data_IF_203613431086
#
_entry.id   IF_203613431086
#
_cell.length_a   1.000
_cell.length_b   1.000
_cell.length_c   1.000
_cell.angle_alpha   90.00
_cell.angle_beta   90.00
_cell.angle_gamma   90.00
#
_symmetry.space_group_name_H-M   'P 1'
#
loop_
_entity.id
_entity.type
_entity.pdbx_description
1 polymer ?
#
# COMPACT_ATOMS: atom_id res chain seq x y z
N UNK A 1 26.59 3.51 -3.39
CA UNK A 1 25.67 4.01 -2.18
C UNK A 1 24.98 3.08 -1.28
N UNK A 2 24.95 2.49 -0.22
CA UNK A 2 24.64 2.08 0.49
C UNK A 2 23.06 1.99 -0.15
N UNK A 3 22.40 0.35 -1.06
CA UNK A 3 21.17 0.48 -1.01
C UNK A 3 20.13 0.86 0.20
N UNK A 4 18.81 1.51 -0.29
CA UNK A 4 18.07 2.06 0.50
C UNK A 4 18.07 0.33 1.87
N UNK A 5 17.33 0.49 2.84
CA UNK A 5 17.01 -0.71 4.19
C UNK A 5 16.13 -1.30 3.55
N UNK A 6 15.40 -2.02 3.57
CA UNK A 6 14.35 -2.70 3.08
C UNK A 6 13.30 -2.40 4.13
N UNK A 7 11.65 -2.15 4.15
CA UNK A 7 10.35 -2.04 4.42
C UNK A 7 10.20 -3.00 5.57
N UNK A 8 9.73 -2.70 6.57
CA UNK A 8 9.41 -4.37 7.02
C UNK A 8 7.76 -4.19 7.31
N UNK A 9 7.22 -5.32 7.63
CA UNK A 9 5.77 -5.16 7.87
C UNK A 9 5.74 -4.23 9.16
N UNK A 10 6.22 -4.09 10.27
CA UNK A 10 6.21 -3.38 11.41
C UNK A 10 6.22 -2.21 11.35
N UNK A 11 6.97 -1.50 9.96
CA UNK A 11 6.93 -0.36 9.75
C UNK A 11 5.69 -0.51 8.98
N UNK A 12 5.32 -0.71 8.15
CA UNK A 12 4.32 -0.65 7.66
C UNK A 12 2.69 -0.65 8.56
N UNK A 13 2.79 -1.22 9.42
CA UNK A 13 1.59 -1.76 10.80
C UNK A 13 2.00 -0.08 11.16
N UNK A 14 3.01 0.11 11.65
CA UNK A 14 3.28 1.71 12.42
C UNK A 14 2.51 2.85 11.67
N UNK A 15 3.21 2.84 10.22
CA UNK A 15 2.53 3.43 8.92
C UNK A 15 1.06 4.21 9.08
N UNK A 16 0.54 3.04 9.15
CA UNK A 16 -0.72 3.03 9.55
C UNK A 16 -1.73 3.47 10.16
N UNK A 17 -0.77 3.41 11.64
CA UNK A 17 -1.37 3.77 13.28
C UNK A 17 -1.35 5.33 12.85
N UNK A 18 0.13 5.57 12.25
CA UNK A 18 0.42 6.55 12.72
C UNK A 18 -0.41 7.67 11.56
N UNK A 19 -0.71 7.48 10.43
CA UNK A 19 -1.65 8.04 9.27
C UNK A 19 -2.97 8.20 9.95
N UNK A 20 -3.59 7.06 10.87
CA UNK A 20 -5.06 7.16 11.29
C UNK A 20 -4.90 8.15 12.12
N UNK A 21 -4.37 7.79 12.93
CA UNK A 21 -3.99 8.74 14.05
C UNK A 21 -4.36 10.41 13.59
N UNK A 22 -3.43 10.92 13.10
CA UNK A 22 -3.12 12.19 12.75
C UNK A 22 -4.43 12.29 11.53
N UNK A 23 -5.04 11.72 10.70
CA UNK A 23 -6.03 11.82 9.76
C UNK A 23 -7.42 12.52 10.66
N UNK A 24 -7.71 11.48 11.83
CA UNK A 24 -8.83 11.33 12.90
C UNK A 24 -8.71 12.66 13.53
N UNK A 25 -7.51 13.09 13.84
CA UNK A 25 -7.43 14.95 14.30
C UNK A 25 -8.15 15.67 13.27
N UNK A 26 -8.36 15.95 12.35
CA UNK A 26 -8.76 16.78 11.48
C UNK A 26 -8.33 17.63 10.82
N UNK A 27 -6.69 17.11 10.58
CA UNK A 27 -5.79 17.60 9.47
C UNK A 27 -6.48 17.90 8.15
N UNK A 28 -7.13 18.51 7.30
CA UNK A 28 -7.16 18.51 6.17
C UNK A 28 -5.77 19.19 5.47
N UNK A 29 -6.13 19.00 4.14
CA UNK A 29 -4.70 19.34 3.56
C UNK A 29 -4.96 20.16 2.31
N UNK A 30 -3.74 21.47 2.33
CA UNK A 30 -3.73 22.70 1.65
C UNK A 30 -2.09 22.92 1.41
N UNK A 31 -1.49 22.54 0.80
CA UNK A 31 0.38 22.17 0.11
C UNK A 31 0.96 22.44 0.88
N UNK A 32 0.69 23.63 1.98
CA UNK A 32 1.25 23.71 3.02
C UNK A 32 0.94 23.14 4.53
N UNK A 33 -0.20 22.68 4.64
CA UNK A 33 -0.79 21.51 5.35
C UNK A 33 0.19 20.30 4.62
N UNK A 34 0.11 20.07 4.04
CA UNK A 34 0.69 18.66 3.45
C UNK A 34 1.87 18.02 3.87
N UNK A 35 2.83 19.30 4.24
CA UNK A 35 4.36 19.12 4.79
C UNK A 35 4.19 18.79 5.95
N UNK A 36 3.51 19.50 7.08
CA UNK A 36 3.55 19.37 8.50
C UNK A 36 2.24 17.90 8.49
N UNK A 37 1.64 17.59 7.43
CA UNK A 37 1.03 16.55 7.77
C UNK A 37 1.65 15.47 7.60
N UNK A 38 2.61 15.23 7.19
CA UNK A 38 3.38 14.38 6.86
C UNK A 38 4.98 14.05 7.62
N UNK A 39 5.28 15.60 8.66
CA UNK A 39 5.93 15.66 9.32
C UNK A 39 5.49 15.28 10.82
N UNK A 40 4.15 15.46 11.30
CA UNK A 40 3.03 14.64 12.21
C UNK A 40 3.04 13.61 12.03
N UNK A 41 3.16 12.61 10.90
CA UNK A 41 2.99 10.97 10.64
C UNK A 41 4.33 10.96 11.14
N UNK A 42 5.08 11.32 10.48
CA UNK A 42 6.75 11.30 10.63
C UNK A 42 6.92 11.29 12.35
N UNK A 43 6.54 12.22 13.40
CA UNK A 43 6.63 11.98 14.66
C UNK A 43 6.06 10.92 15.27
N UNK A 44 4.93 10.75 14.89
CA UNK A 44 3.76 9.81 15.74
C UNK A 44 4.65 8.34 15.24
N UNK A 45 5.37 8.30 13.63
CA UNK A 45 5.46 7.24 13.55
C UNK A 45 7.11 6.83 14.19
N UNK A 46 7.82 7.32 14.81
CA UNK A 46 9.24 7.57 15.26
C UNK A 46 8.94 7.27 16.21
N UNK A 47 7.48 7.04 17.19
CA UNK A 47 7.26 6.84 18.45
C UNK A 47 6.80 5.08 18.29
N UNK A 48 6.40 4.95 17.41
CA UNK A 48 5.52 3.57 17.27
C UNK A 48 6.10 2.14 16.96
N UNK A 49 7.62 2.69 16.08
CA UNK A 49 8.45 1.63 15.32
C UNK A 49 9.27 1.13 16.62
N UNK A 50 9.37 -0.48 17.00
CA UNK A 50 10.65 -0.94 17.38
C UNK A 50 12.06 0.15 17.52
N UNK A 51 12.88 -0.57 18.93
CA UNK A 51 14.05 0.15 19.30
C UNK A 51 14.87 -0.51 17.88
N UNK A 52 15.73 0.12 17.29
CA UNK A 52 16.67 -0.25 16.12
C UNK A 52 16.29 -0.43 14.74
N UNK A 53 14.88 0.30 14.52
CA UNK A 53 14.19 0.47 13.25
C UNK A 53 15.16 1.40 12.69
N UNK A 54 15.93 1.37 11.25
CA UNK A 54 15.75 2.87 10.71
C UNK A 54 15.05 3.66 10.44
N UNK A 55 15.92 5.16 10.57
CA UNK A 55 15.46 6.19 10.83
C UNK A 55 14.72 6.46 8.87
N UNK A 56 13.81 6.66 9.10
CA UNK A 56 12.98 7.22 7.83
C UNK A 56 13.17 8.64 7.87
N UNK A 57 12.92 9.10 6.11
CA UNK A 57 12.43 10.28 6.57
C UNK A 57 11.03 10.56 6.19
N UNK A 58 10.24 12.20 6.61
CA UNK A 58 8.98 12.49 6.37
C UNK A 58 8.22 11.65 4.56
N UNK A 59 9.36 11.80 3.88
CA UNK A 59 9.07 12.04 2.19
C UNK A 59 9.00 10.58 2.08
N UNK A 60 10.21 9.90 2.17
CA UNK A 60 9.37 8.34 2.59
C UNK A 60 8.87 7.57 2.71
N UNK A 61 8.21 8.25 4.02
CA UNK A 61 6.77 7.56 4.63
C UNK A 61 5.99 7.87 3.78
N UNK A 62 5.77 8.88 3.23
CA UNK A 62 4.51 9.67 1.94
C UNK A 62 4.69 8.63 0.83
N UNK A 63 6.03 8.50 0.35
CA UNK A 63 5.99 7.58 -0.83
C UNK A 63 5.78 6.13 -0.98
N UNK A 64 6.09 5.55 0.67
CA UNK A 64 5.90 4.34 0.60
C UNK A 64 4.23 4.20 0.98
N UNK A 65 3.39 5.09 1.49
CA UNK A 65 2.12 5.48 1.60
C UNK A 65 1.04 5.20 0.44
N UNK A 66 2.01 6.54 -0.22
CA UNK A 66 1.18 6.61 -1.94
C UNK A 66 1.17 5.57 -2.91
N UNK A 67 2.30 4.59 -2.73
CA UNK A 67 2.80 3.82 -3.64
C UNK A 67 2.38 2.39 -3.72
N UNK A 68 2.35 1.88 -1.60
CA UNK A 68 1.78 0.62 -1.59
C UNK A 68 0.69 0.37 -0.83
N UNK A 69 1.03 1.14 0.45
CA UNK A 69 -0.34 1.05 1.45
C UNK A 69 -1.55 1.43 1.22
N UNK A 70 -1.92 2.67 0.51
CA UNK A 70 -2.85 3.12 0.20
C UNK A 70 -4.15 2.42 -0.85
N UNK A 71 -3.06 2.15 -2.34
CA UNK A 71 -3.80 1.16 -3.11
C UNK A 71 -4.59 -0.14 -2.45
N UNK A 72 -3.12 -0.88 -1.59
CA UNK A 72 -3.94 -2.09 -0.79
C UNK A 72 -4.95 -1.96 0.18
N UNK A 73 -4.99 -0.59 0.79
CA UNK A 73 -6.13 -0.44 1.88
C UNK A 73 -7.34 0.00 0.92
N UNK A 74 -6.92 0.63 0.01
CA UNK A 74 -8.56 0.84 -1.17
C UNK A 74 -9.06 -0.33 -1.74
N UNK A 75 -7.85 -1.51 -2.30
CA UNK A 75 -8.49 -2.42 -2.21
C UNK A 75 -9.17 -3.60 -1.47
N UNK A 76 -9.05 -3.67 -0.64
CA UNK A 76 -9.29 -3.94 1.25
C UNK A 76 -10.43 -3.46 1.17
N UNK A 77 -10.93 -2.17 1.55
CA UNK A 77 -11.97 -1.29 1.45
C UNK A 77 -13.25 -1.63 0.62
N UNK A 78 -12.77 -1.77 -0.32
CA UNK A 78 -13.67 -2.37 -1.65
C UNK A 78 -14.19 -3.80 -1.08
N UNK A 79 -12.88 -4.44 -1.12
CA UNK A 79 -13.86 -5.88 -0.68
C UNK A 79 -14.66 -5.76 0.10
N UNK A 80 -14.25 -5.61 1.64
CA UNK A 80 -15.18 -5.01 2.32
C UNK A 80 -16.28 -4.19 2.07
N UNK A 81 -16.36 -3.49 1.37
CA UNK A 81 -17.86 -3.30 1.18
C UNK A 81 -18.43 -4.04 0.57
N UNK A 82 -18.23 -5.09 -1.04
CA UNK A 82 -19.05 -5.65 -1.87
C UNK A 82 -19.62 -7.07 -0.70
N UNK A 83 -18.66 -7.50 0.23
CA UNK A 83 -18.93 -8.52 1.11
C UNK A 83 -20.40 -8.43 1.95
N UNK A 84 -20.09 -6.63 2.82
CA UNK A 84 -21.24 -6.34 3.42
C UNK A 84 -22.16 -6.15 2.60
N UNK A 85 -22.29 -5.61 1.59
CA UNK A 85 -23.77 -5.45 0.44
C UNK A 85 -24.01 -6.88 0.19
N UNK A 86 -23.56 -7.85 0.55
CA UNK A 86 -24.51 -9.74 0.05
C UNK A 86 -25.08 -10.14 1.56
N UNK A 87 -25.97 -10.28 1.13
CA UNK A 87 -26.89 -10.96 2.46
C UNK A 87 -26.04 -11.87 3.48
N UNK A 88 -25.86 -12.00 4.29
CA UNK A 88 -25.20 -12.61 5.15
C UNK A 88 -26.17 -12.36 6.44
N UNK A 89 -27.18 -13.31 6.62
CA UNK A 89 -27.89 -13.95 7.87
C UNK A 89 -27.16 -14.02 9.45
N UNK A 90 -26.52 -13.80 9.92
CA UNK A 90 -26.25 -14.17 11.05
C UNK A 90 -24.53 -14.19 11.05
N UNK A 91 -24.36 -13.21 10.41
CA UNK A 91 -22.94 -13.02 10.13
C UNK A 91 -22.44 -11.83 11.49
N UNK A 92 -21.10 -12.21 11.99
CA UNK A 92 -20.47 -11.15 12.91
C UNK A 92 -19.45 -10.37 11.69
N UNK A 93 -18.83 -9.01 12.56
CA UNK A 93 -18.12 -8.19 11.91
C UNK A 93 -17.11 -8.61 11.58
N UNK A 94 -16.32 -9.86 12.37
CA UNK A 94 -15.25 -10.38 11.95
C UNK A 94 -15.24 -11.53 10.55
N UNK A 95 -16.24 -12.56 10.90
CA UNK A 95 -16.50 -13.01 9.39
C UNK A 95 -16.38 -12.09 8.08
N UNK A 96 -17.21 -10.82 8.15
CA UNK A 96 -17.03 -10.09 6.82
C UNK A 96 -15.99 -9.49 6.85
N UNK A 97 -14.65 -9.36 7.91
CA UNK A 97 -13.83 -9.21 7.27
C UNK A 97 -12.65 -10.06 7.22
N UNK A 98 -12.84 -11.34 7.83
CA UNK A 98 -12.10 -12.89 7.28
C UNK A 98 -12.54 -12.45 5.81
N UNK A 99 -13.26 -13.00 5.28
CA UNK A 99 -14.09 -12.94 4.21
C UNK A 99 -13.47 -12.14 2.89
N UNK A 100 -13.36 -10.83 3.80
CA UNK A 100 -13.20 -9.53 2.79
C UNK A 100 -11.01 -10.01 2.54
N UNK A 101 -10.73 -10.40 3.60
CA UNK A 101 -9.35 -10.28 3.31
C UNK A 101 -9.21 -11.70 2.17
N UNK A 102 -9.75 -12.91 2.59
CA UNK A 102 -9.65 -14.07 1.78
C UNK A 102 -9.77 -13.12 0.34
N UNK A 103 -10.68 -12.12 -0.09
CA UNK A 103 -10.82 -11.99 -1.38
C UNK A 103 -10.17 -10.79 -1.78
N UNK A 104 -9.85 -10.14 -0.84
CA UNK A 104 -8.23 -8.86 -1.31
C UNK A 104 -7.40 -9.86 -1.53
N UNK A 105 -6.71 -10.83 -1.07
CA UNK A 105 -5.65 -11.95 -1.17
C UNK A 105 -5.76 -12.05 -2.57
N UNK A 106 -6.86 -13.09 -2.85
CA UNK A 106 -7.09 -13.54 -4.41
C UNK A 106 -6.54 -12.01 -5.52
N UNK A 107 -7.81 -11.08 -5.10
CA UNK A 107 -7.22 -9.99 -5.86
C UNK A 107 -5.99 -9.62 -6.16
N UNK A 108 -5.09 -9.49 -5.17
CA UNK A 108 -3.75 -8.99 -4.78
C UNK A 108 -2.84 -9.72 -5.80
N UNK A 109 -2.83 -11.37 -5.43
CA UNK A 109 -1.97 -12.11 -6.39
C UNK A 109 -2.72 -12.63 -7.97
N UNK A 110 -3.84 -11.93 -8.11
CA UNK A 110 -3.71 -12.18 -9.79
C UNK A 110 -3.41 -10.60 -10.21
N UNK A 111 -3.55 -9.44 -9.55
CA UNK A 111 -2.83 -7.98 -10.04
C UNK A 111 -1.15 -8.65 -10.04
N UNK A 112 -0.85 -9.44 -9.42
CA UNK A 112 0.69 -9.44 -9.20
C UNK A 112 1.19 -10.60 -10.09
N UNK A 113 0.22 -11.15 -10.78
CA UNK A 113 0.53 -12.39 -11.96
C UNK A 113 0.07 -11.39 -12.70
N UNK A 114 -0.88 -10.84 -13.51
CA UNK A 114 -0.79 -10.04 -14.47
C UNK A 114 0.40 -8.84 -14.76
N UNK A 115 0.61 -8.25 -13.65
CA UNK A 115 1.82 -7.21 -14.05
C UNK A 115 3.23 -8.36 -14.36
N UNK A 116 3.66 -9.45 -13.79
CA UNK A 116 4.22 -10.63 -14.10
C UNK A 116 4.56 -10.68 -15.57
N UNK A 117 2.73 -11.14 -16.18
CA UNK A 117 2.69 -11.64 -17.38
C UNK A 117 2.63 -10.63 -18.51
N UNK A 118 1.99 -8.81 -18.20
CA UNK A 118 2.42 -8.08 -19.04
C UNK A 118 4.13 -7.86 -19.13
N UNK A 119 4.79 -7.62 -17.76
CA UNK A 119 6.38 -7.36 -18.33
C UNK A 119 6.86 -8.65 -19.52
N UNK A 120 6.61 -9.91 -18.81
CA UNK A 120 7.19 -10.76 -19.59
C UNK A 120 6.70 -10.71 -21.64
N UNK A 121 5.81 -10.33 -21.84
CA UNK A 121 4.87 -9.71 -23.03
C UNK A 121 5.63 -8.71 -23.73
N UNK A 122 5.67 -7.75 -22.69
CA UNK A 122 6.60 -6.59 -22.93
C UNK A 122 7.97 -7.00 -23.92
N UNK A 123 8.40 -7.50 -23.15
CA UNK A 123 10.05 -7.98 -23.02
C UNK A 123 9.82 -9.05 -24.54
N UNK A 124 8.82 -10.12 -24.48
CA UNK A 124 8.68 -11.04 -25.91
C UNK A 124 8.21 -10.11 -26.76
N UNK A 125 7.61 -9.01 -27.05
CA UNK A 125 7.46 -7.73 -28.12
C UNK A 125 8.53 -7.16 -28.59
N UNK A 126 9.30 -6.70 -27.56
CA UNK A 126 10.52 -5.69 -27.39
C UNK A 126 11.78 -6.92 -28.27
N UNK A 127 11.71 -8.31 -28.16
CA UNK A 127 12.80 -8.84 -28.62
C UNK A 127 12.56 -9.02 -30.12
N UNK A 128 10.99 -9.05 -30.53
CA UNK A 128 10.76 -9.56 -31.75
C UNK A 128 10.98 -8.05 -32.46
N UNK A 129 10.75 -6.63 -32.39
CA UNK A 129 11.24 -5.93 -32.80
C UNK A 129 13.01 -5.29 -32.67
N UNK A 130 13.64 -6.06 -32.25
CA UNK A 130 14.87 -5.95 -32.88
C UNK A 130 15.91 -6.93 -33.60
N UNK A 131 14.72 -7.55 -34.82
CA UNK A 131 14.92 -8.94 -35.42
C UNK A 131 14.93 -8.22 -37.66
N UNK A 132 14.78 -6.70 -37.40
CA UNK A 132 15.11 -6.01 -38.54
C UNK A 132 16.11 -5.90 -38.88
N UNK A 133 17.15 -6.87 -39.87
CA UNK A 133 18.37 -6.57 -40.41
C UNK A 133 18.21 -5.64 -41.76
N UNK A 134 18.39 -4.31 -41.56
CA UNK A 134 18.59 -3.56 -43.35
C UNK A 134 19.35 -4.50 -44.27
N UNK A 135 18.33 -4.57 -45.49
CA UNK A 135 18.84 -5.11 -47.02
C UNK A 135 19.58 -4.27 -47.49
#
# INVERSE_FOLDING_TARGET
MPNAEPWTPAEDVALCKAYTNISEDGATSTDRLSSLFWDRIHDTYTGLVPAGTPARKAGALQSRWSGLIRPDVSLFASCLAVVKAEEHSGWTDMEHIDEALLRFTAKREQLNANATREYEEELRAGATKGKRKPR
#
